data_IF_833792674034
#
_entry.id   IF_833792674034
#
_cell.length_a   1.000
_cell.length_b   1.000
_cell.length_c   1.000
_cell.angle_alpha   90.00
_cell.angle_beta   90.00
_cell.angle_gamma   90.00
#
_symmetry.space_group_name_H-M   'P 1'
#
loop_
_entity.id
_entity.type
_entity.pdbx_description
1 polymer ?
#
# COMPACT_ATOMS: atom_id res chain seq x y z
N UNK A 1 4.72 3.78 -20.74
CA UNK A 1 4.13 4.21 -19.81
C UNK A 1 4.44 4.36 -18.65
N UNK A 2 5.12 3.43 -17.85
CA UNK A 2 5.92 3.93 -16.70
C UNK A 2 6.91 4.76 -16.81
N UNK A 3 7.50 5.11 -18.06
CA UNK A 3 8.62 6.20 -17.47
C UNK A 3 7.84 7.40 -17.68
N UNK A 4 6.42 7.83 -18.00
CA UNK A 4 5.88 8.86 -17.66
C UNK A 4 5.28 8.76 -16.13
N UNK A 5 4.88 7.93 -15.47
CA UNK A 5 4.45 7.88 -13.95
C UNK A 5 5.75 8.27 -13.15
N UNK A 6 6.77 7.51 -14.02
CA UNK A 6 8.11 7.62 -13.11
C UNK A 6 8.69 9.36 -12.79
N UNK A 7 8.51 10.01 -14.13
CA UNK A 7 8.75 11.52 -14.03
C UNK A 7 7.55 12.30 -13.77
N UNK A 8 6.36 12.36 -13.46
CA UNK A 8 5.56 12.64 -13.07
C UNK A 8 6.08 12.30 -11.09
N UNK A 9 5.84 11.31 -10.76
CA UNK A 9 6.47 10.90 -9.35
C UNK A 9 7.71 11.88 -8.66
N UNK A 10 9.10 12.05 -9.65
CA UNK A 10 9.75 12.80 -9.76
C UNK A 10 9.49 14.06 -9.14
N UNK A 11 8.60 15.14 -9.95
CA UNK A 11 8.77 16.33 -10.10
C UNK A 11 7.51 16.48 -8.91
N UNK A 12 6.79 15.55 -8.80
CA UNK A 12 5.79 15.89 -7.57
C UNK A 12 6.57 15.77 -5.84
N UNK A 13 7.68 14.87 -6.13
CA UNK A 13 8.60 14.85 -5.11
C UNK A 13 9.50 15.93 -5.05
N UNK A 14 10.02 16.91 -5.96
CA UNK A 14 10.69 18.25 -5.51
C UNK A 14 9.97 19.00 -4.98
N UNK A 15 8.68 18.75 -4.61
CA UNK A 15 7.77 20.03 -4.04
C UNK A 15 7.06 19.38 -2.87
N UNK A 16 7.47 17.56 -2.56
CA UNK A 16 6.74 16.98 -1.17
C UNK A 16 8.06 17.16 -0.16
N UNK A 17 7.46 17.21 1.34
CA UNK A 17 8.25 17.05 2.33
C UNK A 17 8.65 15.85 2.56
N UNK A 18 9.59 15.66 2.94
CA UNK A 18 9.83 14.45 3.43
C UNK A 18 8.95 13.87 4.62
N UNK A 19 9.20 12.68 5.08
CA UNK A 19 8.64 11.91 5.90
C UNK A 19 6.95 11.49 5.75
N UNK A 20 6.11 11.27 6.73
CA UNK A 20 4.76 10.65 6.73
C UNK A 20 4.20 9.61 6.29
N UNK A 21 3.72 8.84 5.66
CA UNK A 21 3.02 7.96 5.11
C UNK A 21 2.76 8.10 3.37
N UNK A 22 3.42 6.92 3.01
CA UNK A 22 3.57 6.41 1.47
C UNK A 22 2.64 5.18 1.12
N UNK A 23 1.60 5.34 0.62
CA UNK A 23 1.20 4.48 -0.22
C UNK A 23 1.99 3.65 -1.61
N UNK A 24 2.48 2.84 -1.55
CA UNK A 24 3.29 2.15 -3.30
C UNK A 24 2.39 0.71 -2.90
N UNK A 25 1.86 0.85 -4.22
CA UNK A 25 1.14 -0.33 -4.52
C UNK A 25 1.21 -0.24 -6.01
N UNK A 26 -0.12 -1.00 -7.06
CA UNK A 26 -0.36 -0.90 -8.41
C UNK A 26 -1.66 -0.38 -8.72
N UNK A 27 -2.22 -1.15 -9.59
CA UNK A 27 -3.30 -0.08 -10.33
C UNK A 27 -4.01 0.14 -9.73
N UNK A 28 -4.59 -0.35 -8.71
CA UNK A 28 -5.72 -0.44 -8.29
C UNK A 28 -5.96 1.01 -7.02
N UNK A 29 -4.34 1.21 -6.42
CA UNK A 29 -4.03 2.31 -6.06
C UNK A 29 -3.93 3.02 -6.14
N UNK A 30 -3.52 3.69 -7.70
CA UNK A 30 -3.64 4.62 -8.18
C UNK A 30 -4.87 6.14 -8.05
N UNK A 31 -5.88 5.69 -7.66
CA UNK A 31 -7.20 6.32 -7.81
C UNK A 31 -7.14 6.52 -6.18
N UNK A 32 -6.21 6.45 -5.26
CA UNK A 32 -6.78 6.20 -4.06
C UNK A 32 -6.45 8.16 -3.53
N UNK A 33 -7.32 9.06 -3.10
CA UNK A 33 -7.38 10.19 -2.96
C UNK A 33 -7.02 11.08 -1.78
N UNK A 34 -5.21 10.28 -1.41
CA UNK A 34 -4.67 11.12 -0.43
C UNK A 34 -4.95 12.12 0.07
N UNK A 35 -5.16 12.89 -0.58
CA UNK A 35 -5.59 14.44 0.01
C UNK A 35 -6.65 14.41 0.92
N UNK A 36 -8.10 13.94 0.23
CA UNK A 36 -9.27 13.80 0.48
C UNK A 36 -9.41 13.13 1.63
N UNK A 37 -8.97 11.70 1.96
CA UNK A 37 -8.78 10.53 2.75
C UNK A 37 -7.83 11.37 4.16
N UNK A 38 -6.44 11.94 4.06
CA UNK A 38 -5.95 13.14 4.77
C UNK A 38 -7.76 14.02 5.80
N UNK A 39 -7.80 14.70 5.28
CA UNK A 39 -8.67 16.17 5.35
C UNK A 39 -9.70 15.18 6.26
N UNK A 40 -10.30 14.45 5.04
CA UNK A 40 -11.71 13.28 5.92
C UNK A 40 -11.47 13.10 7.46
N UNK A 41 -10.17 12.41 7.35
CA UNK A 41 -9.55 11.88 8.56
C UNK A 41 -8.91 12.28 10.18
N UNK A 42 -8.69 13.76 9.63
CA UNK A 42 -7.96 14.39 10.16
C UNK A 42 -6.10 14.10 10.71
N UNK A 43 -5.96 13.38 9.28
CA UNK A 43 -4.78 12.80 9.58
C UNK A 43 -3.64 13.61 9.72
N UNK A 44 -2.81 13.93 10.67
CA UNK A 44 -1.72 15.03 10.62
C UNK A 44 -0.55 14.84 9.77
N UNK A 45 -0.13 13.09 9.78
CA UNK A 45 0.91 13.21 8.80
C UNK A 45 0.44 13.71 7.62
N UNK A 46 1.74 13.93 6.92
CA UNK A 46 1.67 13.93 5.07
C UNK A 46 1.59 12.62 4.87
N UNK A 47 0.69 12.84 3.87
CA UNK A 47 0.27 11.18 3.15
C UNK A 47 0.59 11.44 1.81
N UNK A 48 0.85 10.06 0.91
CA UNK A 48 1.40 10.29 -0.49
C UNK A 48 1.03 9.09 -1.59
N UNK A 49 0.56 9.21 -2.51
CA UNK A 49 0.48 8.01 -3.07
C UNK A 49 1.57 8.00 -3.96
N UNK A 50 2.08 6.65 -4.39
CA UNK A 50 3.04 6.63 -5.02
C UNK A 50 2.83 5.23 -5.73
N UNK A 51 1.30 5.06 -6.15
CA UNK A 51 1.38 3.36 -6.92
C UNK A 51 1.11 3.77 -8.00
N UNK A 52 2.16 2.55 -9.43
CA UNK A 52 2.21 2.57 -10.54
C UNK A 52 1.52 1.89 -11.24
N UNK A 53 1.12 1.67 -12.41
CA UNK A 53 0.49 0.53 -13.04
C UNK A 53 1.11 -0.49 -13.31
N UNK A 54 0.86 -1.92 -13.28
CA UNK A 54 1.25 -2.81 -13.65
C UNK A 54 2.29 -3.26 -12.84
N UNK A 55 2.61 -2.24 -11.99
CA UNK A 55 3.91 -2.92 -10.71
C UNK A 55 4.06 -4.00 -10.27
N UNK A 56 5.26 -4.76 -10.80
CA UNK A 56 5.64 -6.45 -10.28
C UNK A 56 6.93 -6.02 -9.81
N UNK A 57 6.36 -7.12 -8.34
CA UNK A 57 7.80 -7.58 -7.20
C UNK A 57 9.23 -7.39 -7.86
N UNK A 58 8.90 -7.49 -9.73
CA UNK A 58 10.65 -7.35 -9.99
C UNK A 58 10.92 -6.35 -9.89
N UNK A 59 10.10 -5.23 -10.05
CA UNK A 59 10.57 -4.07 -10.52
C UNK A 59 10.38 -3.15 -9.20
N UNK A 60 9.76 -3.48 -8.31
CA UNK A 60 9.46 -2.83 -7.43
C UNK A 60 10.71 -2.21 -6.59
N UNK A 61 11.24 -2.79 -6.60
CA UNK A 61 12.96 -2.46 -5.64
C UNK A 61 13.44 -0.89 -6.54
N UNK A 62 13.18 -1.32 -8.16
CA UNK A 62 13.81 -0.12 -8.96
C UNK A 62 12.90 1.34 -8.64
N UNK A 63 12.07 1.37 -8.82
CA UNK A 63 10.70 2.13 -8.30
C UNK A 63 10.98 2.87 -6.73
N UNK A 64 11.33 1.80 -5.97
CA UNK A 64 11.11 2.27 -4.70
C UNK A 64 12.64 3.31 -4.69
N UNK A 65 13.63 2.93 -5.02
CA UNK A 65 15.01 3.69 -4.65
C UNK A 65 14.71 4.83 -5.33
N UNK A 66 13.95 5.50 -6.73
CA UNK A 66 13.64 6.52 -7.45
C UNK A 66 12.77 7.19 -7.27
N UNK A 67 11.93 6.51 -6.34
CA UNK A 67 10.84 7.24 -6.01
C UNK A 67 9.97 7.51 -4.86
N UNK A 68 9.96 6.72 -3.76
CA UNK A 68 9.67 6.29 -2.90
C UNK A 68 11.18 6.81 -1.68
N UNK A 69 12.05 6.26 -1.94
CA UNK A 69 13.21 6.26 -0.90
C UNK A 69 13.83 7.66 -0.74
N UNK A 70 13.82 8.82 -1.75
CA UNK A 70 13.47 10.40 -1.67
C UNK A 70 12.69 10.90 -0.78
N UNK A 71 11.53 10.47 -0.91
CA UNK A 71 10.46 10.86 0.60
C UNK A 71 10.95 10.91 2.10
N UNK A 72 11.69 9.68 2.09
CA UNK A 72 12.19 9.19 3.55
C UNK A 72 11.08 9.17 4.39
N UNK A 73 10.10 8.07 4.01
CA UNK A 73 8.96 7.39 4.51
C UNK A 73 8.94 7.10 6.09
N UNK A 74 8.48 7.52 6.83
CA UNK A 74 7.95 6.81 8.22
C UNK A 74 6.84 5.80 8.50
N UNK A 75 5.98 5.71 7.48
CA UNK A 75 5.45 4.96 7.27
C UNK A 75 4.74 4.28 5.81
N UNK A 76 5.13 3.04 5.03
CA UNK A 76 5.02 2.40 3.77
C UNK A 76 3.95 1.20 4.28
N UNK A 77 2.94 1.74 3.26
CA UNK A 77 1.79 0.87 3.00
C UNK A 77 2.17 0.07 1.49
N UNK A 78 2.45 -1.10 1.67
CA UNK A 78 2.77 -1.73 0.44
C UNK A 78 2.00 -2.77 0.12
N UNK A 79 0.95 -2.60 -1.42
CA UNK A 79 0.29 -3.09 -1.76
C UNK A 79 0.67 -3.47 -3.29
N UNK A 80 1.66 -4.68 -3.52
CA UNK A 80 1.95 -4.90 -4.58
C UNK A 80 1.71 -6.47 -4.81
N UNK A 81 1.25 -7.01 -6.21
CA UNK A 81 1.66 -8.57 -6.27
C UNK A 81 0.07 -8.75 -7.17
N UNK A 82 -0.39 -7.81 -7.32
CA UNK A 82 -1.68 -7.85 -8.31
C UNK A 82 -1.42 -8.02 -9.72
N UNK A 83 -0.38 -7.43 -9.80
CA UNK A 83 0.34 -7.69 -11.42
C UNK A 83 1.65 -9.04 -11.35
N UNK A 84 1.45 -9.67 -10.20
CA UNK A 84 2.28 -11.04 -9.88
C UNK A 84 1.63 -12.03 -9.96
N UNK A 85 0.38 -12.27 -10.17
CA UNK A 85 -0.60 -13.67 -9.99
C UNK A 85 0.48 -14.91 -11.14
N UNK A 86 0.26 -14.52 -12.32
CA UNK A 86 0.92 -15.68 -13.47
C UNK A 86 2.59 -15.55 -13.21
N UNK A 87 3.69 -14.86 -12.47
CA UNK A 87 4.79 -15.50 -11.87
C UNK A 87 4.91 -15.78 -10.48
N UNK A 88 4.17 -15.51 -9.77
CA UNK A 88 3.75 -16.03 -8.07
C UNK A 88 3.34 -17.88 -8.66
N UNK A 89 2.22 -17.95 -9.52
CA UNK A 89 1.71 -19.36 -9.87
C UNK A 89 2.94 -20.47 -10.73
N UNK A 90 3.84 -19.57 -11.04
CA UNK A 90 5.31 -20.19 -11.30
C UNK A 90 6.38 -20.42 -10.65
N UNK A 91 6.17 -19.44 -10.16
CA UNK A 91 7.54 -19.50 -9.18
C UNK A 91 7.15 -18.90 -7.83
N UNK A 92 6.57 -19.44 -7.05
CA UNK A 92 6.22 -19.03 -5.66
C UNK A 92 7.53 -18.40 -4.83
N UNK A 93 8.22 -18.87 -4.63
CA UNK A 93 9.50 -18.95 -3.82
C UNK A 93 10.09 -17.98 -4.41
N UNK A 94 9.98 -17.92 -5.41
CA UNK A 94 11.24 -16.57 -5.95
C UNK A 94 10.69 -15.36 -6.10
N UNK A 95 9.43 -15.69 -6.03
CA UNK A 95 8.01 -13.96 -5.66
C UNK A 95 8.00 -13.88 -4.47
N UNK A 96 8.57 -14.90 -2.90
CA UNK A 96 8.66 -14.27 -1.39
C UNK A 96 10.13 -13.69 -1.46
N UNK A 97 11.09 -14.32 -2.07
CA UNK A 97 12.55 -14.00 -1.98
C UNK A 97 12.91 -12.65 -2.87
N UNK A 98 11.93 -12.21 -3.70
CA UNK A 98 12.18 -11.04 -4.16
C UNK A 98 11.10 -9.86 -3.11
N UNK A 99 10.49 -10.32 -2.37
CA UNK A 99 9.72 -9.51 -2.15
C UNK A 99 10.43 -9.35 -0.45
N UNK A 100 10.76 -9.77 0.17
CA UNK A 100 12.35 -10.00 1.15
C UNK A 100 13.22 -9.39 0.88
N UNK A 101 13.77 -9.39 -0.26
CA UNK A 101 14.27 -8.77 -1.12
C UNK A 101 14.43 -6.89 -0.83
N UNK A 102 13.19 -6.88 -1.76
CA UNK A 102 12.69 -5.28 -1.16
C UNK A 102 12.61 -4.72 0.04
N UNK A 103 12.50 -5.47 0.77
CA UNK A 103 12.20 -5.60 2.54
C UNK A 103 13.30 -5.06 3.25
N UNK A 104 14.24 -5.80 3.16
CA UNK A 104 15.57 -5.99 3.38
C UNK A 104 16.18 -4.50 3.07
N UNK A 105 16.10 -4.14 1.73
CA UNK A 105 16.85 -2.95 1.35
C UNK A 105 16.09 -1.53 1.88
N UNK A 106 14.57 -1.87 1.53
CA UNK A 106 13.84 -0.26 2.42
C UNK A 106 14.33 -0.41 4.02
N UNK A 107 14.87 -1.66 4.70
CA UNK A 107 14.86 -1.23 5.82
C UNK A 107 16.50 -0.94 6.28
N UNK A 108 17.64 -1.35 5.52
CA UNK A 108 18.65 -0.94 5.39
C UNK A 108 18.75 0.72 4.98
N UNK A 109 18.05 1.07 4.29
CA UNK A 109 17.94 2.74 4.10
C UNK A 109 17.53 3.67 5.36
N UNK A 110 15.95 3.09 5.70
CA UNK A 110 15.02 3.37 6.80
C UNK A 110 14.84 2.06 7.99
N UNK A 111 16.10 2.20 8.94
CA UNK A 111 16.04 1.23 9.70
C UNK A 111 14.86 1.28 10.81
N UNK A 112 13.72 2.75 10.68
CA UNK A 112 12.99 2.88 11.69
C UNK A 112 11.44 2.95 10.67
N UNK A 113 11.19 2.56 9.45
CA UNK A 113 10.27 2.80 8.70
C UNK A 113 9.05 1.28 9.49
N UNK A 114 8.12 2.03 9.22
CA UNK A 114 7.02 1.26 9.89
C UNK A 114 6.33 0.78 7.98
N UNK A 115 6.25 -0.55 7.94
CA UNK A 115 5.81 -1.27 6.81
C UNK A 115 4.80 -2.46 7.28
N UNK A 116 3.40 -1.67 6.62
CA UNK A 116 2.43 -2.71 6.71
C UNK A 116 2.14 -3.40 5.02
N UNK A 117 2.62 -4.65 4.97
CA UNK A 117 2.18 -5.46 3.20
C UNK A 117 0.77 -5.31 4.17
N UNK A 118 0.38 -5.29 2.53
CA UNK A 118 -1.43 -5.32 2.12
C UNK A 118 -1.99 -6.22 1.51
N UNK A 119 -2.87 -7.38 1.88
CA UNK A 119 -3.12 -7.82 1.16
C UNK A 119 -3.75 -7.84 -0.39
N UNK A 120 -3.96 -8.81 -1.26
CA UNK A 120 -4.89 -8.22 -2.77
C UNK A 120 -6.29 -8.67 -1.97
N UNK A 121 -6.85 -8.43 -2.62
CA UNK A 121 -8.59 -8.15 -3.00
C UNK A 121 -9.10 -8.72 -3.38
N UNK A 122 -9.84 -9.96 -2.72
CA UNK A 122 -10.49 -11.56 -3.65
C UNK A 122 -11.64 -11.48 -3.43
N UNK A 123 -12.78 -10.63 -4.08
CA UNK A 123 -14.15 -10.64 -4.39
C UNK A 123 -14.57 -11.63 -5.31
N UNK A 124 -14.13 -12.28 -5.87
CA UNK A 124 -14.36 -13.71 -7.23
C UNK A 124 -14.26 -15.26 -5.85
N UNK A 125 -13.10 -14.95 -4.95
CA UNK A 125 -13.50 -16.22 -4.24
C UNK A 125 -11.74 -16.91 -4.78
N UNK A 126 -11.01 -16.27 -5.93
CA UNK A 126 -10.17 -16.95 -6.52
C UNK A 126 -8.81 -17.50 -5.10
N UNK A 127 -8.55 -19.16 -5.80
CA UNK A 127 -7.58 -19.44 -4.84
C UNK A 127 -6.26 -18.89 -5.02
N UNK A 128 -6.28 -18.73 -6.19
CA UNK A 128 -4.64 -18.20 -6.48
C UNK A 128 -4.37 -17.11 -5.78
N UNK A 129 -5.24 -16.09 -5.90
CA UNK A 129 -5.28 -15.05 -4.52
C UNK A 129 -5.03 -14.87 -3.51
N UNK A 130 -6.14 -15.79 -3.36
CA UNK A 130 -6.05 -16.50 -1.69
C UNK A 130 -4.61 -16.94 -1.10
N UNK A 131 -3.98 -18.49 -2.23
CA UNK A 131 -2.63 -18.15 -1.78
C UNK A 131 -1.73 -17.33 -1.71
N UNK A 132 -1.79 -16.57 -2.89
CA UNK A 132 -0.86 -15.37 -2.82
C UNK A 132 -0.80 -14.45 -1.27
N UNK A 133 -2.04 -13.96 -0.94
CA UNK A 133 -2.25 -13.74 0.47
C UNK A 133 -1.72 -14.32 1.37
N UNK A 134 -1.47 -15.73 1.11
CA UNK A 134 -1.18 -16.34 2.65
C UNK A 134 0.46 -16.50 2.52
N UNK A 135 1.03 -16.37 1.57
CA UNK A 135 2.59 -16.05 1.31
C UNK A 135 2.85 -14.53 1.77
N UNK A 136 2.15 -13.59 1.39
CA UNK A 136 1.97 -12.10 1.62
C UNK A 136 2.15 -12.18 3.41
N UNK A 137 0.87 -12.69 4.07
CA UNK A 137 0.94 -12.65 5.56
C UNK A 137 2.10 -13.53 6.12
N UNK A 138 2.41 -14.80 5.15
CA UNK A 138 3.96 -15.09 6.07
C UNK A 138 5.16 -14.62 5.89
N UNK A 139 4.99 -13.89 4.85
CA UNK A 139 6.53 -12.96 4.83
C UNK A 139 6.56 -11.36 5.61
N UNK A 140 4.95 -11.07 6.19
CA UNK A 140 4.83 -9.96 6.92
C UNK A 140 5.29 -10.33 8.11
N UNK A 141 4.96 -11.66 8.66
CA UNK A 141 5.01 -12.09 9.97
C UNK A 141 6.66 -12.24 10.27
N UNK A 142 7.26 -13.51 9.18
CA UNK A 142 8.86 -13.61 9.30
C UNK A 142 9.47 -12.54 9.09
N UNK A 143 8.95 -11.23 8.51
CA UNK A 143 10.13 -9.83 7.95
C UNK A 143 9.38 -8.86 9.04
N UNK A 144 8.75 -9.30 10.25
CA UNK A 144 8.11 -8.14 11.30
C UNK A 144 7.31 -7.13 10.67
N UNK A 145 7.08 -7.16 9.82
CA UNK A 145 6.19 -5.93 9.16
C UNK A 145 4.24 -6.30 10.10
N UNK A 146 3.36 -5.88 9.57
CA UNK A 146 2.52 -5.69 10.19
C UNK A 146 1.47 -5.96 8.83
N UNK A 147 0.69 -7.06 8.81
CA UNK A 147 -0.15 -7.51 7.59
C UNK A 147 -1.59 -6.42 7.95
N UNK A 148 -2.08 -5.98 6.51
CA UNK A 148 -3.04 -5.05 6.54
C UNK A 148 -4.32 -6.28 5.36
N UNK A 149 -5.08 -7.06 6.25
CA UNK A 149 -5.72 -7.92 5.46
C UNK A 149 -7.55 -7.08 4.68
N UNK A 150 -7.68 -6.91 3.56
CA UNK A 150 -8.57 -6.19 2.78
C UNK A 150 -9.00 -7.42 1.54
N UNK A 151 -8.70 -8.48 2.20
CA UNK A 151 -8.96 -9.77 0.87
C UNK A 151 -10.49 -9.78 0.48
N UNK A 152 -11.30 -9.50 1.90
CA UNK A 152 -12.77 -10.11 1.70
C UNK A 152 -13.39 -8.67 1.63
N UNK A 153 -12.94 -7.52 1.76
CA UNK A 153 -13.82 -6.32 2.03
C UNK A 153 -14.07 -5.76 0.75
N UNK A 154 -15.29 -5.26 0.58
CA UNK A 154 -15.62 -4.95 -0.10
C UNK A 154 -15.23 -3.14 -0.09
N UNK A 155 -14.62 -2.94 -1.21
CA UNK A 155 -13.65 -1.67 -1.54
C UNK A 155 -14.68 -0.42 -1.82
N UNK A 156 -14.43 0.24 -1.16
CA UNK A 156 -14.60 1.62 -1.64
C UNK A 156 -14.81 1.76 -3.30
N UNK A 157 -15.72 1.47 -3.63
CA UNK A 157 -16.41 1.85 -5.25
C UNK A 157 -16.66 2.93 -5.49
N UNK A 158 -15.52 3.71 -6.10
CA UNK A 158 -15.74 5.40 -6.56
C UNK A 158 -17.43 5.94 -7.05
N UNK A 159 -17.81 4.47 -7.92
CA UNK A 159 -18.78 5.40 -8.99
C UNK A 159 -20.28 4.98 -7.62
N UNK A 160 -19.99 4.28 -6.37
CA UNK A 160 -20.89 4.18 -5.46
C UNK A 160 -21.06 5.61 -4.41
N UNK A 161 -21.59 6.60 -4.31
CA UNK A 161 -21.49 7.74 -3.28
C UNK A 161 -21.92 7.15 -2.38
N UNK A 162 -22.87 5.86 -1.97
CA UNK A 162 -23.57 5.79 -0.90
C UNK A 162 -22.22 5.55 -0.05
N UNK A 163 -21.35 4.12 -0.74
CA UNK A 163 -20.18 3.95 0.11
C UNK A 163 -19.04 4.30 0.26
N UNK A 164 -19.25 5.66 -0.70
CA UNK A 164 -17.98 6.87 -0.23
C UNK A 164 -18.62 7.57 1.28
N UNK A 165 -20.00 7.67 1.28
CA UNK A 165 -20.11 8.39 2.76
C UNK A 165 -20.50 7.53 3.72
N UNK A 166 -20.69 6.54 3.55
CA UNK A 166 -20.66 5.27 5.08
C UNK A 166 -19.26 5.57 5.53
N UNK A 167 -18.58 4.84 4.42
CA UNK A 167 -17.09 4.59 4.50
C UNK A 167 -16.43 5.89 5.98
N UNK A 168 -16.92 7.29 5.07
CA UNK A 168 -16.36 8.51 5.60
C UNK A 168 -17.14 8.63 7.14
N UNK A 169 -18.03 7.91 7.29
CA UNK A 169 -18.90 8.15 8.65
C UNK A 169 -18.67 7.14 9.28
N UNK A 170 -18.14 6.04 9.18
CA UNK A 170 -17.99 4.69 9.89
C UNK A 170 -16.25 5.18 10.82
N UNK A 171 -15.88 6.13 9.96
CA UNK A 171 -14.78 6.62 10.58
C UNK A 171 -14.38 7.41 11.34
N UNK A 172 -15.67 7.85 11.93
CA UNK A 172 -15.58 8.85 12.71
C UNK A 172 -15.19 8.87 13.80
N UNK A 173 -15.26 7.49 14.39
CA UNK A 173 -14.21 7.05 15.31
C UNK A 173 -12.97 7.50 15.49
N UNK A 174 -12.28 7.85 14.04
CA UNK A 174 -11.03 8.05 13.63
C UNK A 174 -10.21 9.31 13.63
N UNK A 175 -11.17 10.33 14.35
CA UNK A 175 -10.70 11.37 14.47
C UNK A 175 -9.84 11.77 15.44
N UNK A 176 -9.35 10.53 15.93
CA UNK A 176 -8.22 10.91 17.22
C UNK A 176 -6.48 10.28 16.63
N UNK A 177 -6.87 10.17 15.25
CA UNK A 177 -5.54 9.40 14.53
C UNK A 177 -3.66 9.85 14.53
N UNK A 178 -3.88 9.77 15.48
CA UNK A 178 -2.54 10.65 15.72
C UNK A 178 -1.48 9.79 14.97
N UNK A 179 -0.21 9.77 14.23
CA UNK A 179 1.24 9.22 14.70
C UNK A 179 1.56 7.77 15.08
N UNK A 180 0.74 7.45 16.10
CA UNK A 180 0.70 6.24 17.23
C UNK A 180 -0.24 5.35 17.09
N UNK A 181 -0.80 5.50 16.15
CA UNK A 181 -1.86 4.20 15.84
C UNK A 181 -1.38 2.75 14.78
N UNK A 182 -1.75 1.87 15.21
CA UNK A 182 -1.80 0.72 14.00
C UNK A 182 -1.87 0.72 12.91
N UNK A 183 -0.69 0.55 12.45
CA UNK A 183 -0.65 0.31 11.16
C UNK A 183 -2.17 -0.67 10.38
N UNK A 184 -2.68 -1.33 10.81
CA UNK A 184 -3.77 -1.86 10.88
C UNK A 184 -4.52 -0.79 10.85
N UNK A 185 -5.06 0.18 10.93
CA UNK A 185 -5.94 1.22 10.62
C UNK A 185 -6.09 2.31 10.14
N UNK A 186 -4.35 2.13 9.35
CA UNK A 186 -4.17 2.90 8.72
C UNK A 186 -4.67 2.46 7.74
N UNK A 187 -4.31 0.98 7.12
CA UNK A 187 -4.73 -0.49 6.31
C UNK A 187 -6.02 0.08 6.28
N UNK A 188 -6.83 0.09 7.17
CA UNK A 188 -8.53 0.15 7.28
C UNK A 188 -8.91 1.56 6.56
N UNK A 189 -8.13 2.72 6.72
CA UNK A 189 -8.75 3.83 6.81
C UNK A 189 -8.03 3.88 4.58
N UNK A 190 -7.15 3.90 4.47
CA UNK A 190 -6.36 4.28 3.18
C UNK A 190 -7.26 2.74 2.08
N UNK A 191 -7.39 1.43 2.22
CA UNK A 191 -7.73 0.54 1.44
C UNK A 191 -9.23 0.17 1.50
N UNK A 192 -10.11 1.32 2.81
CA UNK A 192 -11.59 0.80 2.73
C UNK A 192 -11.97 -0.45 3.32
N UNK A 193 -12.61 -0.37 4.92
CA UNK A 193 -13.22 -0.97 5.64
C UNK A 193 -14.97 -0.40 5.43
N UNK A 194 -16.08 -1.50 4.99
CA UNK A 194 -17.10 -1.08 5.36
C UNK A 194 -17.18 -1.81 6.54
N UNK A 195 -17.76 -1.57 7.45
CA UNK A 195 -18.05 -1.87 8.16
C UNK A 195 -19.27 -2.94 8.91
#
# INVERSE_FOLDING_TARGET
MRTLELKKYQRLNEIAEQGGIVIFGSDEDMSIPVGELRQAFSIESKMYNRSFSNLSIKDALEVYKKIIEPLAPETLLLHIGSSDLAFFSENPTEFDNKYRELLGKIRLENPKIRIAIVSLRNYTEDPQIQEMNTHLKYIADSEKCEYGDISNKRVWNPKNTIDMVSFIYSLNYVRHLNNKRPLHDLVKMTFGYAL
#
